data_IF_494335359279
#
_entry.id   IF_494335359279
#
_cell.length_a   1.000
_cell.length_b   1.000
_cell.length_c   1.000
_cell.angle_alpha   90.00
_cell.angle_beta   90.00
_cell.angle_gamma   90.00
#
_symmetry.space_group_name_H-M   'P 1'
#
loop_
_entity.id
_entity.type
_entity.pdbx_description
1 polymer ?
#
# COMPACT_ATOMS: atom_id res chain seq x y z
N UNK A 1 -27.01 -13.03 33.68
CA UNK A 1 -27.42 -12.75 31.81
C UNK A 1 -26.07 -13.68 31.34
N UNK A 2 -26.55 -14.51 30.49
CA UNK A 2 -25.29 -15.35 30.42
C UNK A 2 -24.66 -14.95 29.35
N UNK A 3 -23.02 -15.61 29.40
CA UNK A 3 -22.21 -14.98 28.51
C UNK A 3 -22.22 -15.14 27.11
N UNK A 4 -23.29 -15.80 26.45
CA UNK A 4 -23.68 -15.78 25.06
C UNK A 4 -24.69 -14.67 24.66
N UNK A 5 -25.57 -14.18 25.99
CA UNK A 5 -26.57 -12.80 25.67
C UNK A 5 -25.45 -11.74 25.68
N UNK A 6 -24.25 -11.72 26.48
CA UNK A 6 -23.33 -10.48 26.18
C UNK A 6 -22.79 -10.57 25.26
N UNK A 7 -22.42 -11.64 25.05
CA UNK A 7 -21.31 -11.43 23.46
C UNK A 7 -22.02 -11.50 22.40
N UNK A 8 -23.38 -11.79 22.07
CA UNK A 8 -24.83 -11.45 21.37
C UNK A 8 -24.91 -10.08 21.21
N UNK A 9 -25.29 -9.07 22.16
CA UNK A 9 -25.17 -7.59 22.78
C UNK A 9 -24.52 -6.79 22.48
N UNK A 10 -23.34 -7.39 22.58
CA UNK A 10 -21.67 -7.21 22.03
C UNK A 10 -21.49 -7.06 20.07
N UNK A 11 -21.76 -7.91 19.79
CA UNK A 11 -21.85 -8.51 18.16
C UNK A 11 -23.47 -7.70 17.76
N UNK A 12 -24.11 -7.40 17.80
CA UNK A 12 -25.24 -6.10 17.63
C UNK A 12 -24.35 -5.13 17.69
N UNK A 13 -23.81 -4.81 18.79
CA UNK A 13 -23.52 -2.89 19.15
C UNK A 13 -21.97 -2.74 17.85
N UNK A 14 -21.59 -3.66 17.87
CA UNK A 14 -20.38 -3.69 16.39
C UNK A 14 -21.10 -2.96 15.37
N UNK A 15 -22.23 -4.15 15.05
CA UNK A 15 -22.78 -4.13 13.40
C UNK A 15 -23.89 -2.65 13.35
N UNK A 16 -23.93 -2.14 14.73
CA UNK A 16 -24.50 -0.94 14.95
C UNK A 16 -23.90 0.65 14.76
N UNK A 17 -22.52 -0.18 15.12
CA UNK A 17 -21.52 1.33 14.55
C UNK A 17 -20.70 1.40 13.77
N UNK A 18 -20.52 0.07 13.21
CA UNK A 18 -20.30 -0.12 11.41
C UNK A 18 -21.34 0.47 10.88
N UNK A 19 -22.59 0.42 10.82
CA UNK A 19 -23.69 1.25 10.10
C UNK A 19 -23.84 2.64 10.23
N UNK A 20 -23.10 2.95 11.56
CA UNK A 20 -22.83 4.67 11.22
C UNK A 20 -21.97 5.16 10.38
N UNK A 21 -22.56 6.17 9.72
CA UNK A 21 -21.67 7.36 8.59
C UNK A 21 -20.53 7.37 8.99
N UNK A 22 -20.14 8.50 10.32
CA UNK A 22 -19.20 8.70 10.64
C UNK A 22 -18.09 7.47 11.17
N UNK A 23 -18.66 6.78 11.35
CA UNK A 23 -17.48 5.50 12.07
C UNK A 23 -16.91 5.28 10.77
N UNK A 24 -17.63 4.75 10.06
CA UNK A 24 -17.39 4.18 8.47
C UNK A 24 -16.48 5.03 8.30
N UNK A 25 -16.14 6.36 8.11
CA UNK A 25 -15.31 7.28 7.26
C UNK A 25 -13.63 7.36 8.20
N UNK A 26 -14.13 7.38 9.61
CA UNK A 26 -13.35 7.46 10.16
C UNK A 26 -12.13 6.09 9.87
N UNK A 27 -13.17 4.90 10.07
CA UNK A 27 -12.04 4.10 9.64
C UNK A 27 -11.46 3.70 8.49
N UNK A 28 -12.15 4.38 7.33
CA UNK A 28 -11.62 4.73 6.40
C UNK A 28 -10.40 5.83 6.25
N UNK A 29 -10.86 6.33 7.12
CA UNK A 29 -9.37 7.47 7.79
C UNK A 29 -8.39 6.53 8.28
N UNK A 30 -8.07 5.84 9.45
CA UNK A 30 -7.42 5.11 9.65
C UNK A 30 -6.42 4.35 8.67
N UNK A 31 -7.65 3.62 7.60
CA UNK A 31 -6.68 2.87 6.48
C UNK A 31 -6.10 3.35 5.72
N UNK A 32 -6.69 4.81 5.71
CA UNK A 32 -5.96 5.41 4.56
C UNK A 32 -4.34 6.19 5.05
N UNK A 33 -4.28 5.90 6.51
CA UNK A 33 -3.06 6.37 7.01
C UNK A 33 -2.12 5.26 7.36
N UNK A 34 -2.77 4.07 7.51
CA UNK A 34 -1.74 3.27 7.65
C UNK A 34 -1.43 2.75 6.40
N UNK A 35 -2.42 3.08 5.01
CA UNK A 35 -1.51 2.29 3.34
C UNK A 35 -1.07 3.48 3.15
N UNK A 36 -0.86 4.95 3.77
CA UNK A 36 -0.03 6.34 3.74
C UNK A 36 1.51 5.74 4.13
N UNK A 37 1.34 4.90 5.69
CA UNK A 37 2.59 4.40 6.62
C UNK A 37 3.40 3.34 5.62
N UNK A 38 2.54 2.43 5.36
CA UNK A 38 3.32 1.72 4.26
C UNK A 38 3.97 2.22 3.15
N UNK A 39 3.65 3.25 2.15
CA UNK A 39 3.69 3.75 1.41
C UNK A 39 5.20 4.67 1.32
N UNK A 40 5.20 4.87 2.69
CA UNK A 40 6.16 5.92 3.27
C UNK A 40 7.78 5.17 3.76
N UNK A 41 7.14 3.98 4.05
CA UNK A 41 8.07 2.89 4.65
C UNK A 41 8.83 2.70 3.59
N UNK A 42 8.14 2.30 2.01
CA UNK A 42 8.41 1.98 0.90
C UNK A 42 9.47 3.34 -0.04
N UNK A 43 9.25 4.33 0.37
CA UNK A 43 9.98 5.28 -0.22
C UNK A 43 10.78 5.70 0.02
N UNK A 44 11.04 5.64 1.30
CA UNK A 44 12.36 6.03 2.21
C UNK A 44 13.75 5.80 2.45
N UNK A 45 13.48 4.57 1.66
CA UNK A 45 14.83 3.26 1.40
C UNK A 45 15.64 4.33 0.08
N UNK A 46 14.53 4.89 -0.99
CA UNK A 46 15.31 5.80 -2.20
C UNK A 46 15.57 6.83 -1.93
N UNK A 47 15.12 7.71 -0.94
CA UNK A 47 15.91 9.24 -0.78
C UNK A 47 17.17 8.85 0.03
N UNK A 48 16.98 8.03 1.44
CA UNK A 48 17.96 7.70 1.94
C UNK A 48 19.40 6.68 1.07
N UNK A 49 19.60 6.50 -0.15
CA UNK A 49 20.29 6.04 -1.15
C UNK A 49 21.62 6.56 -1.24
N UNK A 50 21.70 7.91 -0.91
CA UNK A 50 23.22 9.03 -1.03
C UNK A 50 23.80 8.50 0.39
N UNK A 51 23.01 8.82 1.43
CA UNK A 51 23.52 8.47 2.66
C UNK A 51 23.98 6.79 3.00
N UNK A 52 23.22 6.29 2.41
CA UNK A 52 23.24 4.67 2.90
C UNK A 52 24.69 4.29 1.98
N UNK A 53 25.16 4.64 1.21
CA UNK A 53 25.68 4.04 0.23
C UNK A 53 27.43 4.98 0.71
N UNK A 54 27.35 6.08 0.75
CA UNK A 54 28.75 6.91 1.79
C UNK A 54 28.62 5.62 2.93
N UNK A 55 28.17 5.84 3.77
CA UNK A 55 28.23 5.16 5.11
C UNK A 55 29.01 3.87 5.24
N UNK A 56 27.81 2.79 4.30
CA UNK A 56 28.43 1.00 3.81
C UNK A 56 28.85 1.07 2.67
N UNK A 57 29.46 2.22 2.23
CA UNK A 57 30.37 1.55 0.43
C UNK A 57 29.11 0.50 -0.05
N UNK A 58 28.08 0.60 -0.51
CA UNK A 58 27.81 -0.13 -1.22
C UNK A 58 27.01 -0.12 -2.39
N UNK A 59 27.52 -0.90 -3.27
CA UNK A 59 27.21 -0.48 -4.89
C UNK A 59 25.64 -0.58 -4.81
N UNK A 60 25.37 -0.02 -6.27
CA UNK A 60 24.38 0.29 -6.88
C UNK A 60 23.45 -0.81 -6.95
N UNK A 61 24.44 -2.31 -6.93
CA UNK A 61 23.78 -3.68 -7.04
C UNK A 61 23.00 -3.97 -5.60
N UNK A 62 24.17 -3.66 -4.67
CA UNK A 62 23.61 -3.83 -3.28
C UNK A 62 22.55 -3.48 -2.73
N UNK A 63 22.50 -1.62 -3.22
CA UNK A 63 21.49 -0.78 -2.54
C UNK A 63 20.32 -1.28 -3.68
N UNK A 64 20.30 -1.67 -4.70
CA UNK A 64 19.32 -2.53 -5.50
C UNK A 64 17.97 -3.41 -4.67
N UNK A 65 19.13 -4.44 -4.17
CA UNK A 65 19.17 -5.34 -3.74
C UNK A 65 18.31 -5.09 -2.47
N UNK A 66 18.58 -4.01 -1.10
CA UNK A 66 17.65 -3.70 -0.50
C UNK A 66 16.89 -3.20 -0.77
N UNK A 67 16.67 -2.44 -1.82
CA UNK A 67 14.91 -1.57 -2.09
C UNK A 67 14.29 -2.23 -2.81
N UNK A 68 14.72 -3.57 -3.26
CA UNK A 68 14.10 -4.61 -3.99
C UNK A 68 14.01 -6.21 -3.88
N UNK A 69 14.85 -7.08 -3.81
CA UNK A 69 14.95 -8.27 -3.31
C UNK A 69 14.13 -8.31 -1.88
N UNK A 70 15.00 -7.52 -0.90
CA UNK A 70 15.24 -7.81 0.09
C UNK A 70 13.67 -8.29 0.92
N UNK A 71 12.35 -7.06 0.37
CA UNK A 71 11.46 -6.49 0.56
C UNK A 71 10.98 -7.31 -0.59
N UNK A 72 10.10 -7.53 -1.63
CA UNK A 72 9.63 -7.95 -2.25
C UNK A 72 9.55 -9.96 -2.28
N UNK A 73 10.81 -10.25 -1.93
CA UNK A 73 10.56 -11.85 -1.97
C UNK A 73 9.49 -11.84 -0.70
N UNK A 74 9.94 -11.79 0.12
CA UNK A 74 8.81 -12.16 1.68
C UNK A 74 7.53 -11.49 1.46
N UNK A 75 7.20 -10.34 0.98
CA UNK A 75 5.87 -9.78 0.87
C UNK A 75 4.92 -10.40 0.00
N UNK A 76 5.96 -10.61 -1.07
CA UNK A 76 4.80 -11.70 -2.68
C UNK A 76 4.72 -12.92 -1.90
N UNK A 77 5.64 -13.62 -1.25
CA UNK A 77 5.44 -15.20 -1.15
C UNK A 77 4.39 -15.14 0.36
N UNK A 78 4.32 -14.41 1.53
CA UNK A 78 3.64 -14.13 2.39
C UNK A 78 2.05 -13.31 2.40
N UNK A 79 2.15 -13.02 0.87
CA UNK A 79 0.67 -11.94 0.94
C UNK A 79 -0.52 -13.17 0.57
N UNK A 80 -0.15 -14.18 0.02
CA UNK A 80 -1.16 -15.52 -0.03
C UNK A 80 -1.73 -16.08 1.17
N UNK A 81 -0.42 -16.31 1.90
CA UNK A 81 -1.05 -16.83 3.14
C UNK A 81 -1.59 -15.91 3.84
N UNK A 82 -0.82 -14.90 4.46
CA UNK A 82 -1.69 -13.92 5.40
C UNK A 82 -3.00 -13.93 4.96
N UNK A 83 -3.39 -13.07 3.59
CA UNK A 83 -4.72 -13.19 2.94
C UNK A 83 -5.91 -14.68 3.28
N UNK A 84 -4.81 -15.47 3.46
CA UNK A 84 -5.75 -16.75 3.83
C UNK A 84 -5.99 -16.70 5.30
N UNK A 85 -5.43 -15.99 6.02
CA UNK A 85 -5.32 -15.78 7.43
C UNK A 85 -6.24 -14.95 7.28
N UNK A 86 -6.21 -13.99 7.12
CA UNK A 86 -7.64 -12.85 6.97
C UNK A 86 -8.80 -12.98 6.93
N UNK A 87 -8.67 -14.07 6.21
CA UNK A 87 -10.09 -14.84 5.71
C UNK A 87 -10.74 -15.64 7.18
N UNK A 88 -9.83 -15.97 7.82
CA UNK A 88 -10.23 -17.12 9.21
C UNK A 88 -10.22 -16.21 10.21
N UNK A 89 -9.54 -15.24 10.78
CA UNK A 89 -9.24 -14.50 11.91
C UNK A 89 -10.06 -12.88 11.28
N UNK A 90 -9.34 -12.43 13.00
CA UNK A 90 -9.86 -11.49 12.73
C UNK A 90 -8.88 -10.16 11.89
N UNK A 91 -9.63 -9.72 10.86
CA UNK A 91 -8.14 -8.36 10.09
C UNK A 91 -7.88 -7.58 10.85
N UNK A 92 -8.74 -7.22 12.05
CA UNK A 92 -8.25 -5.95 12.47
C UNK A 92 -6.66 -5.93 13.59
N UNK A 93 -6.83 -7.54 14.09
CA UNK A 93 -5.46 -8.16 14.46
C UNK A 93 -4.29 -8.57 13.79
N UNK A 94 -4.62 -9.04 12.43
CA UNK A 94 -3.68 -9.33 11.56
C UNK A 94 -2.97 -7.86 10.89
N UNK A 95 -3.71 -7.00 10.23
CA UNK A 95 -3.27 -6.11 10.59
C UNK A 95 -2.45 -4.95 11.58
N UNK A 96 -2.60 -5.04 13.03
CA UNK A 96 -2.47 -4.74 14.22
C UNK A 96 -0.69 -5.84 14.26
N UNK A 97 -0.86 -6.56 13.84
CA UNK A 97 0.22 -7.17 14.26
C UNK A 97 1.13 -7.22 13.26
N UNK A 98 0.66 -6.92 11.99
CA UNK A 98 1.50 -6.48 10.75
C UNK A 98 2.43 -5.12 10.76
N UNK A 99 1.31 -4.42 11.18
CA UNK A 99 1.66 -2.20 10.87
C UNK A 99 2.78 -2.74 12.11
N UNK A 100 2.23 -3.24 13.53
CA UNK A 100 3.69 -3.44 14.43
C UNK A 100 4.97 -4.30 14.04
N UNK A 101 5.02 -4.81 13.29
CA UNK A 101 6.03 -5.57 12.92
C UNK A 101 6.83 -4.88 11.84
N UNK A 102 6.13 -4.64 10.70
CA UNK A 102 6.98 -3.97 9.57
C UNK A 102 7.84 -2.58 9.88
N UNK A 103 6.46 -1.72 10.89
CA UNK A 103 7.25 -0.60 11.77
C UNK A 103 8.28 -0.80 12.67
N UNK A 104 8.29 -2.06 13.41
CA UNK A 104 9.48 -2.36 14.12
C UNK A 104 10.71 -2.18 13.51
N UNK A 105 10.83 -3.19 12.44
CA UNK A 105 11.86 -3.54 11.61
C UNK A 105 12.50 -2.48 11.06
N UNK A 106 11.26 -1.46 10.53
CA UNK A 106 11.69 -0.25 10.08
C UNK A 106 12.73 1.02 11.30
N UNK A 107 12.30 1.01 12.13
CA UNK A 107 13.31 1.29 13.43
C UNK A 107 14.21 0.65 13.49
N UNK A 108 14.08 -0.60 12.90
CA UNK A 108 15.72 -1.48 13.55
C UNK A 108 16.72 -0.99 12.34
N UNK A 109 15.81 -0.78 11.24
CA UNK A 109 16.65 -0.28 9.94
C UNK A 109 17.98 0.74 10.36
N UNK A 110 17.00 1.53 11.40
CA UNK A 110 17.98 2.73 12.11
C UNK A 110 19.18 2.81 12.52
N UNK A 111 19.60 1.26 13.16
CA UNK A 111 20.58 0.59 14.07
C UNK A 111 21.02 0.12 13.30
N UNK A 112 21.33 -0.50 12.02
CA UNK A 112 22.20 -1.14 11.20
C UNK A 112 23.09 -0.74 11.42
N UNK A 113 24.32 -1.79 11.46
CA UNK A 113 25.60 -2.05 11.48
C UNK A 113 26.21 -1.97 10.01
N UNK A 114 25.37 -2.38 9.15
CA UNK A 114 25.91 -2.73 7.69
C UNK A 114 24.55 -3.37 6.87
N UNK A 115 25.08 -3.64 5.52
CA UNK A 115 24.43 -4.33 4.43
C UNK A 115 23.63 -5.42 4.89
N UNK A 116 24.37 -6.47 5.48
CA UNK A 116 23.85 -7.60 6.36
C UNK A 116 22.54 -7.74 7.04
N UNK A 117 22.76 -6.81 8.10
CA UNK A 117 21.48 -6.23 9.34
C UNK A 117 20.72 -5.26 8.13
N UNK A 118 21.06 -4.46 7.65
CA UNK A 118 19.96 -3.55 6.92
C UNK A 118 18.72 -4.47 5.78
N UNK A 119 19.51 -5.47 5.06
CA UNK A 119 19.22 -6.44 4.07
C UNK A 119 17.90 -7.18 4.83
N UNK A 120 18.19 -7.98 6.29
CA UNK A 120 17.25 -8.66 7.13
C UNK A 120 16.65 -7.73 7.41
N UNK A 121 16.49 -6.32 7.85
CA UNK A 121 15.68 -5.82 8.49
C UNK A 121 14.41 -5.46 7.94
N UNK A 122 15.13 -5.01 6.69
CA UNK A 122 14.07 -5.03 4.85
C UNK A 122 13.33 -6.10 4.57
N UNK A 123 13.69 -7.36 4.98
CA UNK A 123 12.87 -8.57 4.67
C UNK A 123 12.03 -8.42 5.92
N UNK A 124 12.39 -8.27 7.10
CA UNK A 124 11.50 -8.29 8.12
C UNK A 124 10.20 -7.40 7.75
N UNK A 125 10.88 -5.95 7.03
CA UNK A 125 9.46 -4.97 6.75
C UNK A 125 8.69 -5.77 5.71
N UNK A 126 9.16 -6.33 4.51
CA UNK A 126 8.34 -7.10 3.72
C UNK A 126 7.23 -8.23 4.48
N UNK A 127 8.07 -9.21 5.39
CA UNK A 127 7.01 -9.77 5.93
C UNK A 127 5.70 -9.18 7.20
N UNK A 128 6.33 -7.86 7.28
CA UNK A 128 4.94 -7.35 7.95
C UNK A 128 3.78 -6.70 7.22
N UNK A 129 4.56 -6.14 5.74
CA UNK A 129 3.47 -5.05 4.92
C UNK A 129 3.05 -6.60 4.31
N UNK A 130 2.92 -7.59 4.15
CA UNK A 130 2.16 -8.37 3.61
C UNK A 130 0.87 -8.83 4.27
N UNK A 131 0.68 -8.59 5.22
CA UNK A 131 -0.52 -8.68 6.40
C UNK A 131 -1.58 -7.22 5.85
N UNK A 132 -0.87 -5.92 4.98
CA UNK A 132 -1.95 -5.07 5.27
C UNK A 132 -2.99 -4.43 4.57
N UNK A 133 -2.58 -4.83 2.97
CA UNK A 133 -3.69 -4.58 1.90
C UNK A 133 -4.73 -5.15 1.73
N UNK A 134 -4.75 -6.97 1.86
CA UNK A 134 -5.50 -7.67 1.89
C UNK A 134 -7.00 -7.46 3.01
N UNK A 135 -6.61 -7.79 3.88
CA UNK A 135 -7.41 -7.15 4.80
C UNK A 135 -8.38 -5.67 5.47
N UNK A 136 -7.19 -4.81 4.37
CA UNK A 136 -7.94 -3.52 4.49
C UNK A 136 -8.59 -3.81 3.18
N UNK A 137 -8.74 -3.75 2.37
CA UNK A 137 -9.66 -4.29 1.91
C UNK A 137 -10.85 -5.03 1.59
N UNK A 138 -10.94 -5.83 2.12
CA UNK A 138 -11.88 -6.90 2.94
C UNK A 138 -12.61 -6.16 4.12
N UNK A 139 -11.81 -4.91 4.57
CA UNK A 139 -12.72 -4.50 5.33
C UNK A 139 -13.77 -3.34 4.97
N UNK A 140 -12.94 -2.88 4.40
CA UNK A 140 -13.63 -1.31 3.50
C UNK A 140 -15.08 -1.89 2.59
N UNK A 141 -14.87 -3.16 2.67
CA UNK A 141 -15.74 -4.30 1.96
C UNK A 141 -17.39 -4.07 2.64
N UNK A 142 -16.66 -4.30 4.42
CA UNK A 142 -17.94 -4.83 4.84
C UNK A 142 -18.34 -3.61 5.73
N UNK A 143 -17.33 -2.60 5.54
CA UNK A 143 -17.90 -1.51 6.75
C UNK A 143 -18.80 -0.25 5.56
N UNK A 144 -18.53 -0.43 4.02
CA UNK A 144 -19.44 0.33 2.96
C UNK A 144 -20.36 -0.78 2.39
N UNK A 145 -21.66 -0.19 1.84
CA UNK A 145 -22.78 -0.62 0.94
C UNK A 145 -21.88 -0.62 -0.46
N UNK A 146 -22.38 -1.57 -1.62
CA UNK A 146 -21.19 -1.73 -2.67
C UNK A 146 -22.05 -0.54 -3.68
N UNK A 147 -22.83 0.59 -3.30
CA UNK A 147 -23.12 1.80 -4.06
C UNK A 147 -21.73 2.57 -3.80
N UNK A 148 -21.59 2.39 -2.94
CA UNK A 148 -20.18 3.37 -1.89
C UNK A 148 -18.63 2.74 -2.04
N UNK A 149 -18.70 1.43 -2.22
CA UNK A 149 -17.27 0.91 -2.55
C UNK A 149 -16.30 1.47 -2.99
N UNK A 150 -16.35 1.48 -4.41
CA UNK A 150 -15.59 2.34 -5.66
C UNK A 150 -15.26 3.47 -5.05
N UNK A 151 -15.83 4.03 -4.74
CA UNK A 151 -15.69 5.36 -3.82
C UNK A 151 -14.39 4.92 -2.70
N UNK A 152 -15.08 4.52 -1.51
CA UNK A 152 -14.03 4.46 -0.56
C UNK A 152 -12.73 3.62 -0.90
N UNK A 153 -12.56 2.63 -1.75
CA UNK A 153 -11.04 1.97 -2.61
C UNK A 153 -10.11 2.89 -3.14
N UNK A 154 -11.28 4.08 -4.04
CA UNK A 154 -10.27 4.81 -4.83
C UNK A 154 -9.43 6.17 -3.53
N UNK A 155 -10.57 6.47 -2.80
CA UNK A 155 -10.15 7.09 -1.57
C UNK A 155 -9.28 6.87 -0.74
N UNK A 156 -9.32 5.10 -0.42
CA UNK A 156 -7.82 4.33 0.44
C UNK A 156 -6.82 4.77 -1.09
N UNK A 157 -7.35 4.37 -1.88
CA UNK A 157 -5.59 4.51 -2.66
C UNK A 157 -4.99 5.82 -3.05
N UNK A 158 -5.53 6.65 -2.47
CA UNK A 158 -4.81 7.92 -2.48
C UNK A 158 -3.60 8.11 -1.21
N UNK A 159 -3.84 7.31 -0.26
CA UNK A 159 -2.61 6.96 0.63
C UNK A 159 -1.42 6.18 -0.06
N UNK A 160 -1.75 5.83 -1.26
CA UNK A 160 0.01 5.52 -2.17
C UNK A 160 0.53 6.83 -2.74
N UNK A 161 0.37 7.85 -2.96
CA UNK A 161 0.99 9.53 -3.69
C UNK A 161 1.12 10.13 -2.14
N UNK A 162 0.41 10.06 -0.84
CA UNK A 162 0.48 10.59 0.30
C UNK A 162 1.66 9.97 0.83
N UNK A 163 1.58 8.77 0.67
CA UNK A 163 2.87 7.88 1.23
C UNK A 163 4.29 7.97 0.92
N UNK A 164 3.83 8.18 -0.31
CA UNK A 164 5.17 8.68 -0.91
C UNK A 164 5.59 9.66 -1.16
N UNK A 165 4.76 10.47 -1.09
CA UNK A 165 5.61 12.09 -1.14
C UNK A 165 5.78 12.21 0.19
N UNK A 166 5.52 11.89 1.18
CA UNK A 166 5.79 12.06 2.61
C UNK A 166 6.70 11.21 3.15
N UNK A 167 7.05 10.06 2.71
CA UNK A 167 8.17 9.46 2.88
C UNK A 167 9.46 9.73 2.20
N UNK A 168 9.25 10.79 1.26
CA UNK A 168 10.45 11.13 0.24
C UNK A 168 10.56 12.77 1.49
N UNK A 169 9.38 13.13 2.01
CA UNK A 169 9.67 14.66 2.23
C UNK A 169 10.23 14.55 3.89
N UNK A 170 9.67 13.64 4.03
CA UNK A 170 9.76 13.36 5.65
C UNK A 170 11.11 12.67 5.80
N UNK A 171 11.67 11.71 5.27
CA UNK A 171 12.64 11.00 5.38
C UNK A 171 13.71 11.45 5.19
N UNK A 172 13.73 12.56 3.70
CA UNK A 172 14.80 13.14 3.32
C UNK A 172 15.33 14.31 3.81
N UNK A 173 14.29 15.24 4.90
CA UNK A 173 14.38 16.32 5.70
C UNK A 173 15.06 15.77 6.83
N UNK A 174 14.19 14.92 7.58
CA UNK A 174 15.27 14.21 9.26
C UNK A 174 16.52 13.73 8.58
N UNK A 175 16.99 12.87 7.68
CA UNK A 175 18.08 12.73 7.19
C UNK A 175 19.19 13.43 6.90
N UNK A 176 18.58 15.12 6.20
CA UNK A 176 19.32 15.84 5.72
C UNK A 176 19.59 16.69 7.46
N UNK A 177 18.98 17.03 8.22
CA UNK A 177 19.31 17.67 9.57
C UNK A 177 19.69 16.51 10.69
N UNK A 178 19.60 15.21 11.03
CA UNK A 178 19.65 14.50 12.02
C UNK A 178 20.07 13.31 11.64
N UNK A 179 20.21 13.04 10.21
CA UNK A 179 21.09 11.65 9.57
C UNK A 179 20.50 10.82 9.64
N UNK A 180 20.33 9.95 8.30
CA UNK A 180 19.65 8.62 8.06
C UNK A 180 19.16 7.99 8.97
N UNK A 181 19.13 7.52 9.92
CA UNK A 181 19.68 6.76 11.04
C UNK A 181 17.96 6.98 12.09
N UNK A 182 18.24 8.34 12.15
CA UNK A 182 17.03 9.13 12.77
C UNK A 182 15.53 9.05 11.98
N UNK A 183 15.68 9.06 11.12
CA UNK A 183 14.35 9.13 9.86
C UNK A 183 13.88 7.57 10.11
N UNK A 184 14.92 6.43 9.74
CA UNK A 184 14.09 4.92 9.94
C UNK A 184 13.36 5.07 11.82
N UNK A 185 13.94 5.86 12.57
CA UNK A 185 13.47 5.36 13.58
C UNK A 185 12.55 5.89 13.97
N UNK A 186 12.57 7.06 13.56
CA UNK A 186 11.11 8.42 13.67
C UNK A 186 9.88 7.39 13.31
N UNK A 187 10.10 7.06 11.55
CA UNK A 187 8.94 6.93 10.88
C UNK A 187 8.34 5.22 11.69
N UNK A 188 9.41 4.34 11.86
CA UNK A 188 9.23 3.10 12.38
C UNK A 188 8.48 3.61 13.82
N UNK A 189 8.91 4.55 14.36
CA UNK A 189 8.21 4.33 16.02
C UNK A 189 6.74 5.24 15.48
N UNK A 190 6.42 6.16 14.51
CA UNK A 190 5.06 6.31 14.26
C UNK A 190 4.00 5.27 13.79
N UNK A 191 4.88 4.17 12.79
CA UNK A 191 3.67 3.11 12.89
C UNK A 191 3.04 2.50 13.56
N UNK A 192 4.54 2.25 14.92
CA UNK A 192 4.76 1.27 16.30
C UNK A 192 2.98 1.87 16.95
N UNK A 193 3.37 3.28 16.69
CA UNK A 193 2.42 4.15 17.99
C UNK A 193 1.15 4.17 17.02
N UNK A 194 0.82 4.05 15.68
CA UNK A 194 -0.39 3.72 15.02
C UNK A 194 -0.98 2.37 15.55
N UNK A 195 -0.78 1.25 15.57
CA UNK A 195 -0.79 0.16 15.70
C UNK A 195 -2.01 0.06 17.39
N UNK A 196 -1.99 0.37 18.23
CA UNK A 196 -2.98 0.64 19.39
C UNK A 196 -4.11 1.33 18.78
N UNK A 197 -3.80 2.43 18.06
CA UNK A 197 -5.26 3.02 17.50
C UNK A 197 -6.00 2.48 16.81
N UNK A 198 -5.49 1.86 15.67
CA UNK A 198 -5.75 0.66 15.09
C UNK A 198 -6.60 -0.22 16.30
N UNK A 199 -5.93 -0.77 16.84
CA UNK A 199 -6.15 -1.94 17.99
C UNK A 199 -8.04 -1.64 18.54
N UNK A 200 -7.72 -0.50 19.39
CA UNK A 200 -8.38 -0.17 20.17
C UNK A 200 -9.68 0.49 19.37
N UNK A 201 -9.38 1.49 18.27
CA UNK A 201 -11.01 2.00 18.04
C UNK A 201 -11.39 1.42 16.77
N UNK A 202 -10.98 1.01 16.05
CA UNK A 202 -11.36 -0.49 14.84
C UNK A 202 -11.74 -1.70 15.29
N UNK A 203 -12.96 -1.97 15.27
CA UNK A 203 -13.90 -3.01 15.21
C UNK A 203 -13.63 -3.80 14.09
N UNK A 204 -13.89 -5.06 14.22
CA UNK A 204 -14.03 -5.82 13.51
C UNK A 204 -15.25 -6.95 12.54
N UNK A 205 -15.97 -5.78 11.46
CA UNK A 205 -17.30 -5.98 11.56
C UNK A 205 -17.89 -7.36 11.19
N UNK A 206 -18.92 -7.45 10.92
CA UNK A 206 -19.67 -9.31 10.42
C UNK A 206 -19.21 -9.15 8.68
N UNK A 207 -18.61 -10.28 8.69
CA UNK A 207 -18.12 -10.55 6.98
C UNK A 207 -19.66 -10.77 6.00
N UNK A 208 -19.46 -10.03 5.15
CA UNK A 208 -20.75 -9.76 3.86
C UNK A 208 -22.30 -8.98 4.66
N UNK A 209 -21.96 -8.68 6.13
CA UNK A 209 -23.34 -8.05 6.76
C UNK A 209 -23.72 -6.91 5.42
N UNK A 210 -23.32 -5.97 5.13
CA UNK A 210 -24.11 -5.24 4.14
C UNK A 210 -24.42 -5.66 2.36
N UNK A 211 -23.97 -7.33 2.32
CA UNK A 211 -24.28 -7.49 1.36
C UNK A 211 -25.51 -8.53 1.36
N UNK A 212 -26.25 -8.89 2.36
CA UNK A 212 -27.34 -9.35 2.23
C UNK A 212 -28.62 -8.19 2.32
N UNK A 213 -29.35 -8.22 0.85
CA UNK A 213 -30.55 -7.62 0.86
C UNK A 213 -31.53 -7.95 1.87
N UNK A 214 -32.29 -7.26 2.33
CA UNK A 214 -33.74 -7.48 3.25
C UNK A 214 -34.49 -7.65 2.02
N UNK A 215 -34.07 -9.52 1.67
CA UNK A 215 -35.11 -10.92 1.34
C UNK A 215 -36.25 -10.81 2.27
N UNK A 216 -37.21 -11.16 1.96
CA UNK A 216 -38.65 -11.77 2.46
C UNK A 216 -38.25 -12.38 3.17
N UNK A 217 -39.31 -12.55 4.62
CA UNK A 217 -39.01 -13.15 5.75
C UNK A 217 -38.87 -14.75 5.83
N UNK A 218 -38.51 -15.64 4.78
CA UNK A 218 -38.76 -16.86 4.23
C UNK A 218 -37.96 -17.86 4.21
N UNK A 219 -36.68 -16.98 3.90
CA UNK A 219 -35.27 -17.73 2.96
C UNK A 219 -34.88 -18.10 4.15
N UNK A 220 -34.10 -19.37 4.65
CA UNK A 220 -33.43 -20.03 5.09
C UNK A 220 -31.91 -19.42 5.22
N UNK A 221 -31.11 -19.82 6.11
CA UNK A 221 -29.88 -18.80 6.36
C UNK A 221 -29.40 -19.38 5.03
N UNK A 222 -28.87 -18.78 4.02
CA UNK A 222 -27.99 -19.39 3.26
C UNK A 222 -26.89 -19.07 3.51
N UNK A 223 -26.12 -20.39 4.00
CA UNK A 223 -24.59 -20.38 4.15
C UNK A 223 -23.67 -19.59 3.20
N UNK A 224 -23.08 -18.86 3.79
CA UNK A 224 -22.21 -18.02 2.60
C UNK A 224 -21.28 -19.19 1.88
N UNK A 225 -21.33 -19.26 0.72
CA UNK A 225 -20.88 -20.29 0.07
C UNK A 225 -19.04 -20.29 0.55
N UNK A 226 -18.78 -21.55 1.06
CA UNK A 226 -17.48 -22.14 1.19
C UNK A 226 -16.86 -21.31 0.20
N UNK A 227 -15.35 -20.52 1.09
CA UNK A 227 -14.31 -20.37 -0.34
C UNK A 227 -13.80 -21.83 -1.20
N UNK A 228 -13.49 -21.47 -2.40
CA UNK A 228 -13.17 -22.86 -3.33
C UNK A 228 -11.89 -23.31 -2.86
N UNK A 229 -11.24 -24.26 -2.87
CA UNK A 229 -10.06 -24.74 -2.25
C UNK A 229 -9.00 -23.79 -3.62
N UNK A 230 -7.70 -23.87 -2.84
CA UNK A 230 -6.86 -23.04 -3.92
C UNK A 230 -6.52 -23.56 -5.29
N UNK A 231 -6.44 -24.74 -4.99
CA UNK A 231 -6.06 -25.70 -6.38
C UNK A 231 -6.99 -25.56 -7.58
N UNK A 232 -8.55 -25.08 -6.63
CA UNK A 232 -9.33 -25.22 -7.71
C UNK A 232 -9.40 -24.00 -8.64
N UNK A 233 -9.21 -22.76 -7.51
CA UNK A 233 -8.89 -21.22 -7.97
C UNK A 233 -7.59 -21.20 -9.39
N UNK A 234 -6.48 -22.16 -8.94
CA UNK A 234 -5.60 -22.27 -9.76
C UNK A 234 -5.85 -22.77 -11.12
N UNK A 235 -6.60 -24.25 -11.21
CA UNK A 235 -7.41 -24.94 -12.00
C UNK A 235 -8.27 -23.75 -13.06
N UNK A 236 -8.74 -22.75 -11.98
CA UNK A 236 -9.44 -22.27 -13.09
C UNK A 236 -9.15 -20.65 -13.69
N UNK A 237 -7.94 -20.35 -13.43
CA UNK A 237 -7.22 -19.08 -13.89
C UNK A 237 -6.32 -19.13 -14.66
N UNK A 238 -5.39 -20.70 -14.58
CA UNK A 238 -4.22 -21.13 -14.84
C UNK A 238 -4.59 -21.32 -16.99
N UNK A 239 -5.86 -21.51 -17.25
CA UNK A 239 -6.42 -21.60 -18.77
C UNK A 239 -6.54 -20.42 -18.98
N UNK A 240 -6.97 -19.42 -18.52
CA UNK A 240 -7.29 -18.17 -19.19
C UNK A 240 -6.43 -17.34 -19.51
N UNK A 241 -5.93 -17.13 -21.01
CA UNK A 241 -4.90 -16.00 -21.15
C UNK A 241 -5.05 -14.60 -20.94
N UNK A 242 -6.56 -14.13 -20.50
CA UNK A 242 -6.74 -12.65 -20.25
C UNK A 242 -5.89 -12.65 -18.57
N UNK A 243 -6.29 -13.89 -17.80
CA UNK A 243 -5.62 -13.83 -16.46
C UNK A 243 -3.72 -13.45 -16.81
N UNK A 244 -3.15 -14.33 -17.52
CA UNK A 244 -1.47 -13.77 -17.60
C UNK A 244 -1.17 -12.33 -18.20
N UNK A 245 -2.19 -12.06 -19.22
CA UNK A 245 -1.90 -11.00 -20.04
C UNK A 245 -2.21 -9.82 -19.02
N UNK A 246 -2.80 -9.90 -17.98
CA UNK A 246 -3.31 -8.53 -16.95
C UNK A 246 -2.35 -8.91 -15.97
N UNK A 247 -1.84 -10.04 -15.79
CA UNK A 247 -0.82 -10.09 -14.09
C UNK A 247 0.75 -9.99 -15.31
N UNK A 248 0.72 -10.03 -16.00
CA UNK A 248 2.34 -9.57 -16.74
C UNK A 248 2.35 -8.11 -17.12
N UNK A 249 1.23 -7.82 -17.17
CA UNK A 249 1.30 -5.98 -17.73
C UNK A 249 1.17 -5.40 -16.30
N UNK A 250 0.22 -5.66 -15.09
CA UNK A 250 0.36 -5.44 -14.20
C UNK A 250 2.10 -5.53 -13.59
N UNK A 251 2.63 -6.54 -13.59
CA UNK A 251 3.89 -6.43 -13.04
C UNK A 251 4.77 -5.80 -13.43
N UNK A 252 4.84 -5.92 -14.99
CA UNK A 252 5.90 -4.81 -16.00
C UNK A 252 5.22 -3.50 -15.69
N UNK A 253 4.37 -2.88 -15.33
CA UNK A 253 3.94 -1.32 -14.63
C UNK A 253 4.45 -1.18 -13.03
N UNK A 254 4.31 -2.25 -12.47
CA UNK A 254 4.90 -2.49 -11.34
C UNK A 254 6.87 -2.01 -10.95
N UNK A 255 7.00 -2.64 -11.94
CA UNK A 255 9.18 -2.94 -12.14
C UNK A 255 9.36 -1.51 -12.74
N UNK A 256 8.76 -1.05 -13.54
CA UNK A 256 8.53 0.39 -13.93
C UNK A 256 8.33 1.92 -12.80
N UNK A 257 7.26 1.26 -11.97
CA UNK A 257 6.58 2.12 -11.18
C UNK A 257 8.21 2.63 -9.94
N UNK A 258 7.93 1.17 -9.60
CA UNK A 258 9.11 0.84 -7.88
C UNK A 258 10.45 1.50 -8.81
N UNK A 259 11.00 1.07 -9.65
CA UNK A 259 12.06 1.27 -10.52
C UNK A 259 12.64 2.79 -10.35
N UNK A 260 11.81 3.77 -10.94
CA UNK A 260 11.43 4.90 -11.13
C UNK A 260 11.28 5.63 -9.52
N UNK A 261 10.70 5.04 -8.76
CA UNK A 261 10.55 5.52 -7.83
C UNK A 261 11.93 5.31 -6.44
N UNK A 262 12.48 4.10 -7.04
CA UNK A 262 13.55 3.96 -5.97
C UNK A 262 15.20 4.95 -6.10
N UNK A 263 15.09 4.93 -7.76
CA UNK A 263 16.21 5.97 -8.10
C UNK A 263 16.03 7.19 -8.69
N UNK A 264 14.81 7.55 -9.31
CA UNK A 264 14.82 9.37 -9.49
C UNK A 264 15.33 10.10 -8.58
N UNK A 265 15.29 10.01 -6.96
CA UNK A 265 16.05 10.36 -5.90
C UNK A 265 17.16 10.43 -6.01
N UNK A 266 17.88 9.51 -6.18
CA UNK A 266 19.61 9.33 -6.97
C UNK A 266 19.69 9.96 -8.00
N UNK A 267 19.04 9.91 -9.36
CA UNK A 267 19.55 10.58 -10.19
C UNK A 267 19.24 11.84 -10.46
N UNK A 268 18.56 12.58 -9.43
CA UNK A 268 18.99 14.38 -9.10
C UNK A 268 19.65 14.63 -8.39
N UNK A 269 20.41 13.81 -7.62
CA UNK A 269 21.24 14.20 -6.71
C UNK A 269 22.54 14.24 -7.54
N UNK A 270 22.70 13.00 -8.33
CA UNK A 270 23.84 12.68 -9.14
C UNK A 270 24.11 13.92 -10.46
N UNK A 271 22.85 13.99 -10.91
CA UNK A 271 22.98 14.84 -12.88
C UNK A 271 22.45 16.28 -12.40
N UNK A 272 21.47 16.65 -11.33
CA UNK A 272 21.95 18.16 -11.03
C UNK A 272 22.19 18.72 -10.40
N UNK A 273 23.18 17.93 -8.97
CA UNK A 273 23.58 18.34 -8.21
C UNK A 273 22.73 18.77 -6.98
N UNK A 274 21.48 18.39 -7.04
CA UNK A 274 20.70 18.56 -5.64
C UNK A 274 21.25 18.17 -4.49
N UNK A 275 21.27 19.32 -3.12
CA UNK A 275 21.34 18.19 -1.96
C UNK A 275 20.03 17.69 -1.84
N UNK A 276 19.90 16.33 -0.66
CA UNK A 276 19.20 15.74 -0.45
C UNK A 276 17.85 16.47 -0.13
N UNK A 277 17.87 17.30 0.78
CA UNK A 277 16.37 18.43 1.00
C UNK A 277 16.19 18.96 -0.15
N UNK A 278 17.05 19.45 -1.09
CA UNK A 278 16.00 19.82 -2.28
C UNK A 278 15.56 18.85 -3.08
N UNK A 279 15.85 17.47 -2.90
CA UNK A 279 15.77 16.75 -3.72
C UNK A 279 14.24 16.00 -3.23
N UNK A 280 14.60 16.36 -1.55
CA UNK A 280 12.93 15.69 -0.71
C UNK A 280 11.82 16.65 -1.17
N UNK A 281 11.86 18.45 -1.28
CA UNK A 281 10.96 19.12 -2.03
C UNK A 281 10.87 18.75 -3.43
N UNK A 282 11.40 19.17 -4.20
CA UNK A 282 10.83 18.54 -5.81
C UNK A 282 10.66 17.36 -5.86
N UNK A 283 10.77 16.34 -5.63
CA UNK A 283 10.14 14.37 -5.67
C UNK A 283 9.57 14.75 -5.40
N UNK A 284 8.80 15.01 -3.63
CA UNK A 284 7.50 14.90 -3.05
C UNK A 284 6.94 15.83 -4.05
N UNK A 285 6.82 16.63 -4.28
CA UNK A 285 5.82 17.78 -5.16
C UNK A 285 5.32 16.77 -6.40
N UNK A 286 6.53 16.26 -6.91
CA UNK A 286 6.22 15.64 -8.72
C UNK A 286 5.19 14.68 -8.13
N UNK A 287 5.74 13.48 -6.85
CA UNK A 287 5.14 12.42 -6.45
C UNK A 287 3.26 12.68 -5.78
N UNK A 288 3.59 13.73 -5.39
CA UNK A 288 2.17 14.89 -4.84
C UNK A 288 1.07 14.45 -5.90
N UNK A 289 1.67 15.74 -6.15
CA UNK A 289 0.79 15.98 -8.07
C UNK A 289 0.34 15.44 -8.86
N UNK A 290 1.80 14.74 -9.16
CA UNK A 290 1.61 14.11 -10.37
C UNK A 290 0.86 12.21 -10.02
N UNK A 291 0.86 11.66 -8.76
CA UNK A 291 0.19 10.73 -8.24
C UNK A 291 -1.50 11.19 -7.84
N UNK A 292 -1.56 12.27 -7.27
CA UNK A 292 -3.17 13.15 -6.96
C UNK A 292 -3.75 13.08 -8.60
N UNK A 293 -3.36 13.48 -9.63
CA UNK A 293 -3.92 14.16 -10.34
C UNK A 293 -3.73 12.86 -11.70
N UNK A 294 -2.87 11.70 -11.45
CA UNK A 294 -2.84 10.72 -12.11
C UNK A 294 -4.18 9.50 -11.98
N UNK A 295 -4.31 9.41 -10.59
CA UNK A 295 -5.70 8.68 -9.88
C UNK A 295 -6.78 9.19 -10.38
N UNK A 296 -7.16 10.76 -10.44
CA UNK A 296 -7.78 11.08 -10.30
C UNK A 296 -8.74 11.41 -11.80
N UNK A 297 -7.78 11.78 -12.52
CA UNK A 297 -8.03 11.51 -14.41
C UNK A 297 -7.86 10.44 -14.51
N UNK A 298 -7.06 9.32 -14.61
CA UNK A 298 -7.24 8.21 -14.92
C UNK A 298 -8.54 7.11 -14.48
N UNK A 299 -9.27 7.51 -13.58
CA UNK A 299 -10.00 6.87 -12.71
C UNK A 299 -11.36 7.67 -13.29
N UNK A 300 -10.93 9.01 -13.58
CA UNK A 300 -12.43 9.41 -14.22
C UNK A 300 -12.37 9.13 -16.19
N UNK A 301 -11.11 9.07 -16.19
CA UNK A 301 -11.28 8.98 -17.96
C UNK A 301 -11.63 7.43 -17.88
N UNK A 302 -11.52 6.46 -17.43
CA UNK A 302 -11.79 5.08 -17.28
C UNK A 302 -13.47 4.73 -16.93
N UNK A 303 -13.53 5.64 -16.42
CA UNK A 303 -15.35 5.61 -15.75
C UNK A 303 -16.10 6.00 -16.82
N UNK A 304 -15.73 7.17 -17.51
CA UNK A 304 -16.27 7.80 -18.31
C UNK A 304 -16.52 7.08 -19.86
N UNK A 305 -15.26 6.17 -20.34
CA UNK A 305 -14.85 5.79 -21.39
C UNK A 305 -15.83 4.26 -21.47
N UNK A 306 -15.56 3.53 -19.61
CA UNK A 306 -15.70 2.42 -20.11
C UNK A 306 -17.39 1.86 -19.73
N UNK A 307 -18.38 3.36 -19.48
CA UNK A 307 -19.83 3.30 -20.03
C UNK A 307 -20.26 3.24 -21.56
N UNK A 308 -19.45 3.24 -22.82
CA UNK A 308 -19.27 3.03 -23.41
C UNK A 308 -18.62 1.72 -24.28
N UNK A 309 -17.50 1.70 -23.53
CA UNK A 309 -17.18 0.04 -24.22
C UNK A 309 -15.84 -0.69 -22.69
N UNK A 310 -16.27 -1.84 -22.11
CA UNK A 310 -15.35 -2.42 -21.51
C UNK A 310 -14.25 -2.34 -21.75
N UNK A 311 -13.36 -2.24 -22.52
CA UNK A 311 -12.02 -2.28 -23.12
C UNK A 311 -11.43 -1.31 -22.99
N UNK A 312 -11.97 -0.17 -22.34
CA UNK A 312 -11.70 1.13 -21.69
C UNK A 312 -10.81 1.44 -20.46
N UNK A 313 -11.34 0.25 -19.76
CA UNK A 313 -10.54 0.04 -18.58
C UNK A 313 -9.22 -0.43 -18.34
N UNK A 314 -8.92 -1.86 -19.69
CA UNK A 314 -7.45 -1.93 -19.60
C UNK A 314 -6.76 -0.92 -20.76
N UNK A 315 -7.02 -0.01 -21.46
CA UNK A 315 -6.83 0.68 -22.80
C UNK A 315 -6.13 1.52 -22.03
N UNK A 316 -6.98 2.24 -21.23
CA UNK A 316 -6.61 3.99 -20.12
C UNK A 316 -5.09 3.85 -19.99
N UNK A 317 -4.96 2.50 -18.98
CA UNK A 317 -3.44 2.56 -18.29
C UNK A 317 -2.59 2.53 -20.01
N UNK A 318 -3.00 1.37 -20.79
CA UNK A 318 -2.35 1.08 -21.75
C UNK A 318 -1.23 2.57 -22.35
N UNK A 319 -2.60 3.02 -22.83
CA UNK A 319 -2.22 4.78 -23.26
C UNK A 319 -1.84 5.32 -22.76
N UNK A 320 -1.99 5.75 -21.12
CA UNK A 320 -0.92 6.38 -20.77
C UNK A 320 0.63 6.24 -19.58
N UNK A 321 0.62 5.11 -20.15
CA UNK A 321 1.78 4.29 -20.38
C UNK A 321 2.86 4.89 -21.72
N UNK A 322 2.30 4.58 -23.18
CA UNK A 322 2.72 5.28 -24.31
C UNK A 322 2.81 6.61 -24.16
N UNK A 323 2.05 7.47 -23.76
CA UNK A 323 2.34 8.93 -23.48
C UNK A 323 3.38 9.17 -22.70
N UNK A 324 3.69 8.04 -21.48
CA UNK A 324 4.25 8.73 -20.49
C UNK A 324 5.68 8.20 -20.91
N UNK A 325 6.07 7.21 -21.63
CA UNK A 325 7.43 6.92 -22.25
C UNK A 325 8.32 8.36 -23.00
N UNK A 326 7.63 9.05 -23.97
CA UNK A 326 8.29 10.16 -25.22
C UNK A 326 8.53 11.33 -23.83
N UNK A 327 7.73 11.06 -23.09
CA UNK A 327 7.09 12.50 -21.59
C UNK A 327 8.90 12.42 -20.71
N UNK A 328 8.73 10.98 -20.62
CA UNK A 328 10.03 10.61 -19.46
C UNK A 328 11.27 11.17 -20.13
N UNK A 329 11.38 10.62 -21.61
CA UNK A 329 12.74 10.41 -22.33
C UNK A 329 13.20 12.10 -22.63
N UNK A 330 12.07 12.94 -22.64
CA UNK A 330 12.18 14.20 -23.11
C UNK A 330 12.61 14.91 -21.74
N UNK A 331 11.88 14.68 -20.39
CA UNK A 331 12.40 15.55 -18.90
C UNK A 331 14.08 14.80 -18.58
N UNK A 332 14.18 13.42 -19.27
CA UNK A 332 15.44 13.38 -18.89
C UNK A 332 16.07 14.23 -19.47
N UNK A 333 16.10 14.39 -20.77
CA UNK A 333 17.43 15.32 -21.89
C UNK A 333 17.08 16.81 -21.86
N UNK A 334 16.16 17.07 -20.59
CA UNK A 334 16.05 18.85 -21.23
C UNK A 334 17.17 19.56 -20.07
N UNK A 335 17.75 18.90 -19.12
CA UNK A 335 18.71 19.64 -18.63
C UNK A 335 18.79 20.38 -18.13
N UNK A 336 17.51 20.62 -17.03
CA UNK A 336 16.43 21.50 -16.37
C UNK A 336 15.99 20.48 -15.28
N UNK A 337 15.90 21.19 -13.99
CA UNK A 337 15.15 20.65 -12.94
C UNK A 337 13.75 20.78 -13.01
N UNK A 338 13.21 21.25 -14.13
CA UNK A 338 11.92 22.10 -14.48
C UNK A 338 11.19 21.54 -15.41
N UNK A 339 11.96 20.97 -16.49
CA UNK A 339 11.25 20.49 -17.47
C UNK A 339 10.25 19.54 -17.84
#
# INVERSE_FOLDING_TARGET
MSEIGAAKAEAAAVDARAASPGYRYYVLGILILIYMLNFLDRQIIGILAAPLKAEFNLSDTQFGLLGGLAFALLYSTLAIPIAWLADRFSRVWIMTGALTIWSGFTALCGVAGGFGSLFLCRMGVGIGEAGGVAPAYSLISDYFPKSQRARALAAYAFGIPLGMAAGTLVGGLLAATYGWRTAFIVVGILGVLVAPVLRLTVKDPKRGGLDVEPSAPTAAPVEAPKAPPFMQVVRTLAPKPSFWLLSFGAAASSVCGYGVAAWLPSFFMRSFGLSLSQTAWYYSAIVLVGGVAGIWLGGSMADRLGKTSKSAYPLTPAIAFLISVPCFILAMNSGAVVG
#
